data_IF_409473356205
#
_entry.id   IF_409473356205
#
_cell.length_a   1.000
_cell.length_b   1.000
_cell.length_c   1.000
_cell.angle_alpha   90.00
_cell.angle_beta   90.00
_cell.angle_gamma   90.00
#
_symmetry.space_group_name_H-M   'P 1'
#
loop_
_entity.id
_entity.type
_entity.pdbx_description
1 polymer ?
#
# COMPACT_ATOMS: atom_id res chain seq x y z
N UNK A 1 -13.59 -41.07 -17.95
CA UNK A 1 -12.71 -39.80 -16.91
C UNK A 1 -13.30 -39.36 -15.88
N UNK A 2 -12.67 -39.38 -14.33
CA UNK A 2 -13.09 -38.77 -13.40
C UNK A 2 -12.49 -37.53 -13.77
N UNK A 3 -13.08 -36.10 -13.26
CA UNK A 3 -12.38 -34.93 -13.34
C UNK A 3 -11.73 -34.37 -12.54
N UNK A 4 -10.35 -34.21 -13.29
CA UNK A 4 -9.62 -34.08 -11.85
C UNK A 4 -9.76 -33.37 -10.38
N UNK A 5 -9.35 -33.54 -9.24
CA UNK A 5 -9.74 -33.34 -8.55
C UNK A 5 -9.42 -31.30 -8.50
N UNK A 6 -9.88 -30.43 -8.04
CA UNK A 6 -9.74 -28.94 -7.84
C UNK A 6 -8.47 -28.99 -7.05
N UNK A 7 -7.34 -28.15 -7.95
CA UNK A 7 -6.04 -27.88 -6.73
C UNK A 7 -6.29 -26.94 -5.69
N UNK A 8 -5.77 -27.22 -4.89
CA UNK A 8 -6.05 -26.65 -3.48
C UNK A 8 -4.98 -25.89 -3.35
N UNK A 9 -5.78 -24.72 -2.87
CA UNK A 9 -4.48 -23.51 -2.45
C UNK A 9 -4.17 -23.68 -1.09
N UNK A 10 -2.69 -23.14 -0.21
CA UNK A 10 -2.93 -22.91 0.99
C UNK A 10 -2.10 -21.71 1.19
N UNK A 11 -2.16 -21.35 2.39
CA UNK A 11 -1.16 -20.35 2.61
C UNK A 11 -0.07 -20.46 3.58
N UNK A 12 1.21 -20.42 2.81
CA UNK A 12 2.46 -20.51 3.54
C UNK A 12 3.57 -19.28 3.82
N UNK A 13 2.71 -18.48 3.87
CA UNK A 13 3.66 -16.83 5.10
C UNK A 13 2.51 -16.25 4.88
N UNK A 14 2.80 -15.21 6.04
CA UNK A 14 1.86 -14.27 6.21
C UNK A 14 2.77 -12.87 7.10
N UNK A 15 2.55 -11.83 5.55
CA UNK A 15 3.45 -10.49 6.52
C UNK A 15 2.29 -9.41 7.01
N UNK A 16 2.29 -9.74 8.27
CA UNK A 16 1.78 -8.11 8.56
C UNK A 16 2.54 -6.74 8.81
N UNK A 17 2.11 -5.65 8.68
CA UNK A 17 2.61 -4.28 9.38
C UNK A 17 1.40 -3.26 9.57
N UNK A 18 1.44 -3.01 10.83
CA UNK A 18 -0.32 -2.28 11.14
C UNK A 18 0.22 -1.58 12.69
N UNK A 19 -0.53 -0.80 13.08
CA UNK A 19 -0.27 -0.09 14.22
C UNK A 19 -0.19 -0.89 15.98
N UNK A 20 -0.22 -2.01 15.54
CA UNK A 20 -0.32 -3.61 16.51
C UNK A 20 0.79 -4.22 17.16
N UNK A 21 1.84 -4.18 15.61
CA UNK A 21 2.62 -4.66 15.09
C UNK A 21 3.50 -4.88 13.86
N UNK A 22 3.85 -5.70 13.93
CA UNK A 22 4.67 -6.23 12.48
C UNK A 22 4.97 -7.76 12.13
N UNK A 23 4.94 -8.07 12.93
CA UNK A 23 4.92 -9.92 12.60
C UNK A 23 3.32 -10.73 13.10
N UNK A 24 2.42 -11.53 12.66
CA UNK A 24 1.96 -12.54 13.24
C UNK A 24 1.81 -12.49 14.75
N UNK A 25 2.12 -12.92 15.51
CA UNK A 25 2.24 -13.54 16.90
C UNK A 25 2.19 -11.91 18.00
N UNK A 26 3.02 -11.18 17.84
CA UNK A 26 2.76 -9.41 18.18
C UNK A 26 1.60 -9.34 18.34
N UNK A 27 0.61 -9.53 16.83
CA UNK A 27 -0.66 -8.54 16.50
C UNK A 27 -1.63 -9.35 17.08
N UNK A 28 -1.33 -10.55 16.50
CA UNK A 28 -2.47 -11.71 17.49
C UNK A 28 -2.12 -11.76 18.98
N UNK A 29 -1.13 -11.67 19.53
CA UNK A 29 -1.72 -10.97 21.23
C UNK A 29 -2.10 -9.72 21.81
N UNK A 30 -1.64 -8.88 20.61
CA UNK A 30 -2.04 -7.91 20.95
C UNK A 30 -3.88 -7.11 20.66
N UNK A 31 -4.23 -8.41 19.39
CA UNK A 31 -5.81 -8.41 19.14
C UNK A 31 -6.54 -9.26 20.30
N UNK A 32 -6.04 -10.56 21.03
CA UNK A 32 -6.70 -11.33 21.95
C UNK A 32 -6.84 -10.54 23.78
N UNK A 33 -5.80 -9.65 23.85
CA UNK A 33 -5.46 -8.57 24.67
C UNK A 33 -6.45 -7.51 24.93
N UNK A 34 -7.28 -7.56 23.75
CA UNK A 34 -7.77 -6.22 23.53
C UNK A 34 -7.17 -4.61 23.55
N UNK A 35 -6.02 -4.72 23.22
CA UNK A 35 -4.90 -3.82 22.77
C UNK A 35 -5.36 -2.83 21.85
N UNK A 36 -5.43 -1.67 22.26
CA UNK A 36 -6.01 -0.76 20.76
C UNK A 36 -4.03 0.03 20.57
N UNK A 37 -4.39 0.12 19.10
CA UNK A 37 -2.77 1.36 18.52
C UNK A 37 -3.59 2.52 18.39
N UNK A 38 -4.85 2.68 18.39
CA UNK A 38 -5.38 3.93 18.08
C UNK A 38 -4.97 4.92 19.29
N UNK A 39 -4.26 6.21 19.05
CA UNK A 39 -3.56 7.41 19.57
C UNK A 39 -4.02 8.75 19.62
N UNK A 40 -3.93 9.78 19.79
CA UNK A 40 -3.33 10.92 19.26
C UNK A 40 -2.40 11.10 18.20
N UNK A 41 -2.48 11.44 17.05
CA UNK A 41 -1.70 11.68 16.11
C UNK A 41 -0.99 12.58 16.22
N UNK A 42 0.29 12.11 15.86
CA UNK A 42 1.63 12.91 16.01
C UNK A 42 2.25 13.31 14.34
N UNK A 43 1.75 12.57 13.58
CA UNK A 43 2.34 12.49 12.43
C UNK A 43 2.51 13.80 11.82
N UNK A 44 1.29 14.41 12.16
CA UNK A 44 0.70 15.32 10.93
C UNK A 44 -0.25 16.64 12.33
N UNK A 45 -0.13 17.46 12.19
CA UNK A 45 -1.03 18.82 12.83
C UNK A 45 -2.28 18.52 12.23
N UNK A 46 -3.18 18.05 13.60
CA UNK A 46 -4.86 17.99 13.50
C UNK A 46 -5.52 18.28 14.35
N UNK A 47 -4.92 19.40 15.20
CA UNK A 47 -5.30 20.38 15.56
C UNK A 47 -7.07 20.97 15.21
N UNK A 48 -6.83 21.61 14.11
CA UNK A 48 -7.91 22.00 13.09
C UNK A 48 -9.03 20.69 12.78
N UNK A 49 -8.85 19.91 12.81
CA UNK A 49 -9.91 18.60 12.13
C UNK A 49 -10.59 18.11 13.12
N UNK A 50 -11.57 17.65 12.85
CA UNK A 50 -13.03 16.97 14.09
C UNK A 50 -12.64 15.93 14.73
N UNK A 51 -11.69 15.23 13.51
CA UNK A 51 -11.11 13.96 14.46
C UNK A 51 -9.49 13.80 14.87
N UNK A 52 -8.83 13.68 15.38
CA UNK A 52 -7.65 14.08 15.92
C UNK A 52 -6.94 12.69 16.55
N UNK A 53 -7.50 11.55 16.32
CA UNK A 53 -6.68 10.30 16.70
C UNK A 53 -6.79 9.49 15.32
N UNK A 54 -6.04 8.13 15.73
CA UNK A 54 -5.77 7.22 14.61
C UNK A 54 -4.52 6.38 15.27
N UNK A 55 -4.89 4.90 13.99
CA UNK A 55 -3.88 4.28 14.86
C UNK A 55 -2.56 4.05 13.47
N UNK A 56 -1.35 4.97 14.33
CA UNK A 56 -0.09 5.20 13.78
C UNK A 56 0.97 3.95 13.85
N UNK A 57 1.91 4.27 12.59
CA UNK A 57 2.80 3.13 13.02
C UNK A 57 4.23 4.17 12.71
N UNK A 58 4.58 4.85 14.26
CA UNK A 58 5.26 5.57 14.26
C UNK A 58 6.92 5.27 13.49
N UNK A 59 7.63 3.85 14.11
CA UNK A 59 8.97 3.67 13.86
C UNK A 59 9.22 2.65 12.27
N UNK A 60 7.96 2.70 11.04
CA UNK A 60 8.25 2.26 10.47
C UNK A 60 8.91 3.06 9.05
N UNK A 61 10.19 1.89 8.86
CA UNK A 61 11.52 2.38 7.78
C UNK A 61 11.67 1.15 7.13
N UNK A 62 10.97 1.49 5.91
CA UNK A 62 10.96 0.05 4.72
C UNK A 62 12.62 -0.16 4.58
N UNK A 63 13.31 0.55 4.69
CA UNK A 63 14.98 0.51 4.44
C UNK A 63 15.46 -0.70 5.91
N UNK A 64 14.62 -1.04 6.16
CA UNK A 64 14.97 -2.23 7.36
C UNK A 64 14.33 -3.75 6.91
N UNK A 65 13.30 -3.48 6.33
CA UNK A 65 13.18 -4.72 5.37
C UNK A 65 13.21 -5.48 4.42
N UNK A 66 13.45 -3.65 3.29
CA UNK A 66 14.06 -4.08 1.86
C UNK A 66 15.20 -3.93 2.52
N UNK A 67 15.76 -4.60 2.31
CA UNK A 67 17.75 -4.95 2.70
C UNK A 67 18.48 -4.64 1.28
N UNK A 68 18.00 -5.63 -0.10
CA UNK A 68 18.43 -5.50 -1.20
C UNK A 68 18.69 -4.40 -1.59
N UNK A 69 20.13 -3.86 -2.44
CA UNK A 69 20.48 -2.28 -2.83
C UNK A 69 19.49 -2.08 -3.95
N UNK A 70 19.33 -2.59 -4.91
CA UNK A 70 18.47 -2.29 -6.03
C UNK A 70 17.39 -1.72 -5.35
N UNK A 71 16.78 -2.84 -4.71
CA UNK A 71 15.19 -2.44 -4.17
C UNK A 71 15.08 -1.38 -3.50
N UNK A 72 16.06 -0.60 -2.73
CA UNK A 72 15.94 0.38 -2.14
C UNK A 72 15.70 1.47 -2.65
N UNK A 73 16.70 1.71 -3.69
CA UNK A 73 16.58 3.14 -4.53
C UNK A 73 15.39 2.98 -4.88
N UNK A 74 14.53 2.15 -4.89
CA UNK A 74 13.18 2.37 -6.13
C UNK A 74 12.04 2.88 -4.83
N UNK A 75 12.27 3.03 -3.37
CA UNK A 75 11.56 2.99 -1.98
C UNK A 75 11.26 4.93 -2.27
N UNK A 76 12.19 5.52 -3.02
CA UNK A 76 12.22 6.83 -3.19
C UNK A 76 10.70 7.44 -4.68
N UNK A 77 10.41 6.55 -5.21
CA UNK A 77 9.48 6.62 -5.94
C UNK A 77 7.92 5.73 -5.30
N UNK A 78 8.09 5.22 -4.10
CA UNK A 78 7.06 4.80 -3.68
C UNK A 78 6.58 5.91 -2.15
N UNK A 79 4.83 6.11 -2.48
CA UNK A 79 4.32 6.78 -1.34
C UNK A 79 4.50 5.87 0.21
N UNK A 80 3.98 6.25 1.27
CA UNK A 80 4.57 5.38 2.56
C UNK A 80 3.21 4.66 2.00
N UNK A 81 1.93 4.18 1.79
CA UNK A 81 0.91 3.05 1.65
C UNK A 81 1.71 2.16 0.26
N UNK A 82 2.41 2.31 -0.24
CA UNK A 82 3.39 1.54 -1.25
C UNK A 82 4.06 0.77 -0.53
N UNK A 83 5.20 1.44 0.32
CA UNK A 83 6.33 0.80 1.19
C UNK A 83 5.86 -0.07 2.02
N UNK A 84 5.05 0.05 2.85
CA UNK A 84 3.94 -0.62 3.40
C UNK A 84 3.34 -2.03 3.08
N UNK A 85 2.92 -1.95 2.45
CA UNK A 85 2.83 -3.18 1.25
C UNK A 85 3.69 -4.22 0.12
N UNK A 86 4.94 -3.40 0.34
CA UNK A 86 6.03 -4.24 -0.53
C UNK A 86 6.63 -4.75 1.22
N UNK A 87 6.67 -4.03 1.82
CA UNK A 87 7.63 -4.35 3.24
C UNK A 87 6.57 -5.67 3.92
N UNK A 88 5.14 -4.93 3.66
CA UNK A 88 4.66 -6.52 3.83
C UNK A 88 4.52 -8.02 3.27
N UNK A 89 4.77 -8.02 1.51
CA UNK A 89 4.67 -8.60 0.51
C UNK A 89 6.44 -9.30 1.23
N UNK A 90 7.34 -8.82 1.70
CA UNK A 90 8.70 -9.08 1.71
C UNK A 90 8.51 -10.40 2.94
N UNK A 91 7.77 -10.04 4.10
CA UNK A 91 7.54 -10.40 5.24
C UNK A 91 7.37 -11.51 4.88
N UNK A 92 6.15 -11.68 4.19
CA UNK A 92 5.39 -13.02 3.82
C UNK A 92 6.41 -14.01 3.31
N UNK A 93 7.19 -13.74 2.02
CA UNK A 93 8.08 -14.13 1.66
C UNK A 93 8.98 -14.99 2.41
N UNK A 94 9.61 -14.16 3.17
CA UNK A 94 10.29 -14.92 4.19
C UNK A 94 9.53 -15.85 5.13
N UNK A 95 8.39 -15.61 5.67
CA UNK A 95 7.53 -16.44 6.56
C UNK A 95 7.13 -17.55 5.64
N UNK A 96 7.02 -17.83 4.17
CA UNK A 96 7.09 -18.98 3.66
C UNK A 96 8.63 -19.42 3.15
N UNK A 97 9.63 -19.03 3.89
CA UNK A 97 11.00 -19.22 3.47
C UNK A 97 11.43 -19.69 2.05
N UNK A 98 10.56 -18.65 0.97
CA UNK A 98 10.12 -18.86 -0.23
C UNK A 98 12.08 -18.35 -0.93
N UNK A 99 12.44 -18.98 -1.69
CA UNK A 99 14.16 -18.90 -1.79
C UNK A 99 13.65 -18.25 -3.59
N UNK A 100 14.70 -16.97 -3.67
CA UNK A 100 14.86 -16.77 -5.17
C UNK A 100 15.03 -17.83 -6.23
N UNK A 101 13.98 -17.69 -7.26
CA UNK A 101 14.01 -19.00 -8.42
C UNK A 101 13.29 -20.08 -8.07
N UNK A 102 12.75 -20.37 -7.04
CA UNK A 102 12.32 -21.28 -6.13
C UNK A 102 11.13 -21.97 -7.39
N UNK A 103 10.90 -20.82 -7.66
CA UNK A 103 8.83 -20.36 -8.61
C UNK A 103 9.33 -19.95 -9.43
N UNK A 104 9.30 -20.89 -11.08
CA UNK A 104 9.11 -19.75 -11.94
C UNK A 104 8.57 -18.64 -12.65
N UNK A 105 9.38 -17.41 -12.93
CA UNK A 105 9.14 -16.55 -13.13
C UNK A 105 7.34 -16.28 -13.63
N UNK A 106 7.22 -17.17 -14.69
CA UNK A 106 6.05 -16.61 -15.31
C UNK A 106 4.92 -17.07 -14.84
N UNK A 107 4.92 -18.05 -13.81
CA UNK A 107 4.50 -19.04 -13.04
C UNK A 107 3.89 -18.41 -11.21
N UNK A 108 4.68 -17.38 -11.16
CA UNK A 108 5.02 -16.49 -9.97
C UNK A 108 3.76 -15.62 -10.37
N UNK A 109 2.38 -15.18 -9.42
CA UNK A 109 1.48 -14.25 -9.89
C UNK A 109 1.95 -13.36 -8.07
N UNK A 110 1.31 -11.78 -8.72
CA UNK A 110 0.48 -11.02 -7.81
C UNK A 110 -0.59 -10.49 -7.78
N UNK A 111 -1.43 -10.54 -7.20
CA UNK A 111 -2.84 -10.00 -6.45
C UNK A 111 -2.72 -8.79 -5.66
N UNK A 112 -2.60 -7.80 -5.83
CA UNK A 112 -2.88 -6.71 -4.81
C UNK A 112 -4.32 -5.71 -4.53
N UNK A 113 -4.78 -5.40 -3.59
CA UNK A 113 -5.92 -4.72 -2.83
C UNK A 113 -4.78 -3.06 -3.00
N UNK A 114 -5.24 -2.38 -3.50
CA UNK A 114 -5.08 -1.22 -3.33
C UNK A 114 -6.02 0.19 -3.80
N UNK A 115 -6.52 1.11 -3.10
CA UNK A 115 -7.57 1.97 -3.29
C UNK A 115 -6.50 3.22 -3.76
N UNK A 116 -7.40 4.50 -4.28
CA UNK A 116 -6.86 5.92 -4.14
C UNK A 116 -5.41 5.80 -3.24
N UNK A 117 -4.17 6.22 -3.45
CA UNK A 117 -3.05 6.67 -2.55
C UNK A 117 -3.24 8.18 -2.70
N UNK A 118 -3.50 8.59 -1.65
CA UNK A 118 -3.71 10.91 -1.45
C UNK A 118 -1.52 10.48 -1.55
N UNK A 119 -1.92 11.94 -2.72
CA UNK A 119 -0.29 12.90 -3.08
C UNK A 119 -0.11 13.57 -1.14
N UNK A 120 0.72 13.20 -1.45
CA UNK A 120 1.87 14.15 0.10
C UNK A 120 1.58 15.58 -0.02
N UNK A 121 1.34 16.63 0.29
CA UNK A 121 1.08 17.78 -0.09
C UNK A 121 2.44 18.58 -0.62
N UNK A 122 3.60 18.07 -0.48
CA UNK A 122 4.61 18.63 -0.49
C UNK A 122 5.08 18.36 -1.92
N UNK A 123 4.64 17.26 -2.25
CA UNK A 123 4.56 17.24 -3.55
C UNK A 123 4.37 18.18 -4.59
N UNK A 124 3.39 18.75 -4.25
CA UNK A 124 2.13 19.66 -5.16
C UNK A 124 2.56 21.36 -4.52
N UNK A 125 3.01 20.99 -3.04
CA UNK A 125 3.39 22.60 -2.56
C UNK A 125 3.60 23.79 -3.64
N UNK A 126 4.85 23.40 -4.05
CA UNK A 126 5.65 24.26 -5.08
C UNK A 126 4.68 24.83 -6.03
N UNK A 127 4.28 24.09 -7.02
CA UNK A 127 2.98 24.36 -7.62
C UNK A 127 2.10 25.73 -7.12
N UNK A 128 1.11 25.08 -6.28
CA UNK A 128 0.13 25.41 -5.38
C UNK A 128 0.32 26.67 -4.86
N UNK A 129 1.53 27.20 -3.94
CA UNK A 129 2.08 28.30 -4.10
C UNK A 129 2.43 29.35 -4.95
N UNK A 130 2.89 29.03 -6.59
CA UNK A 130 3.33 29.97 -7.36
C UNK A 130 2.09 30.28 -7.84
N UNK A 131 0.84 29.29 -7.85
CA UNK A 131 0.04 29.94 -8.93
C UNK A 131 -1.29 29.89 -7.85
N UNK A 132 -0.64 30.65 -6.35
CA UNK A 132 -2.04 31.20 -5.98
C UNK A 132 -2.44 32.33 -5.98
N UNK A 133 -3.38 31.94 -6.32
CA UNK A 133 -5.09 33.56 -6.42
C UNK A 133 -5.14 33.92 -4.95
N UNK A 134 -5.36 35.51 -5.33
CA UNK A 134 -5.65 36.40 -4.13
C UNK A 134 -6.75 35.75 -3.20
N UNK A 135 -7.38 35.25 -4.12
CA UNK A 135 -8.62 34.14 -2.86
C UNK A 135 -7.99 33.29 -2.04
N UNK A 136 -7.60 32.73 -0.54
CA UNK A 136 -7.04 31.75 -0.48
C UNK A 136 -8.18 30.51 -0.98
N UNK A 137 -6.97 29.34 -0.76
CA UNK A 137 -7.72 27.83 -0.96
C UNK A 137 -7.65 27.73 -2.36
N UNK A 138 -7.32 28.81 -2.90
CA UNK A 138 -7.74 29.07 -4.94
C UNK A 138 -6.61 28.74 -5.30
N UNK A 139 -6.40 28.20 -7.08
CA UNK A 139 -4.78 28.61 -7.59
C UNK A 139 -5.71 28.91 -9.27
N UNK A 140 -4.71 29.77 -9.75
CA UNK A 140 -4.51 29.87 -10.75
C UNK A 140 -4.61 28.46 -12.14
N UNK A 141 -5.23 28.36 -12.49
CA UNK A 141 -5.16 26.73 -13.39
C UNK A 141 -4.81 26.59 -14.88
N UNK A 142 -4.86 28.43 -15.12
CA UNK A 142 -4.14 28.68 -16.43
C UNK A 142 -2.49 28.29 -15.94
N UNK A 143 -1.48 29.56 -14.68
CA UNK A 143 -0.90 29.15 -14.40
C UNK A 143 -0.26 27.74 -13.98
N UNK A 144 -0.95 26.93 -13.34
CA UNK A 144 -0.81 25.73 -13.02
C UNK A 144 -0.31 24.79 -14.33
N UNK A 145 -0.58 25.00 -15.04
CA UNK A 145 -1.16 24.24 -16.65
C UNK A 145 0.57 24.61 -17.33
N UNK A 146 0.83 25.85 -16.83
CA UNK A 146 2.47 26.34 -17.49
C UNK A 146 3.80 25.87 -16.48
N UNK A 147 3.45 27.03 -15.21
CA UNK A 147 4.59 26.95 -14.20
C UNK A 147 4.36 26.02 -13.65
N UNK A 148 3.21 26.18 -12.79
CA UNK A 148 2.96 25.03 -11.47
C UNK A 148 3.46 23.54 -11.89
N UNK A 149 3.07 22.87 -12.86
CA UNK A 149 3.56 21.75 -13.05
C UNK A 149 4.70 21.27 -13.20
N UNK A 150 5.36 22.33 -13.61
CA UNK A 150 7.06 22.20 -13.43
C UNK A 150 8.01 21.89 -12.15
N UNK A 151 6.82 22.49 -11.24
CA UNK A 151 7.19 22.25 -9.90
C UNK A 151 6.57 21.19 -9.15
N UNK A 152 6.09 20.12 -9.89
CA UNK A 152 6.07 18.74 -10.15
C UNK A 152 6.95 17.97 -10.19
N UNK A 153 7.27 16.91 -9.13
CA UNK A 153 8.19 16.08 -9.38
C UNK A 153 7.49 14.98 -10.97
N UNK A 154 8.87 15.36 -11.53
CA UNK A 154 8.43 14.29 -13.02
C UNK A 154 7.85 12.93 -12.53
N UNK A 155 8.21 12.25 -11.66
CA UNK A 155 7.73 10.68 -11.26
C UNK A 155 6.72 10.96 -10.29
N UNK A 156 6.16 11.39 -9.97
CA UNK A 156 5.15 11.97 -8.96
C UNK A 156 4.07 10.50 -9.10
N UNK A 157 3.43 10.86 -10.14
CA UNK A 157 2.26 9.78 -10.31
C UNK A 157 2.95 8.39 -10.11
N UNK A 158 4.27 7.86 -10.34
CA UNK A 158 4.46 7.09 -9.88
C UNK A 158 4.26 6.30 -8.41
N UNK A 159 4.64 7.59 -7.56
CA UNK A 159 4.53 7.14 -6.23
C UNK A 159 2.92 6.72 -5.37
N UNK A 160 1.84 7.20 -6.68
CA UNK A 160 0.29 7.32 -5.87
C UNK A 160 -0.78 6.55 -6.63
N UNK A 161 -0.17 5.54 -7.77
CA UNK A 161 -0.69 4.96 -9.08
C UNK A 161 -1.37 3.62 -8.12
N UNK A 162 -2.99 3.60 -7.82
CA UNK A 162 -3.42 1.93 -6.88
C UNK A 162 -2.24 0.83 -7.42
N UNK A 163 -2.13 0.68 -8.63
CA UNK A 163 -1.30 -0.13 -9.34
C UNK A 163 0.28 -0.46 -8.53
N UNK A 164 0.67 0.61 -7.92
CA UNK A 164 2.04 0.85 -7.77
C UNK A 164 2.72 -0.63 -6.55
N UNK A 165 1.97 -1.04 -5.49
CA UNK A 165 2.06 -2.07 -5.08
C UNK A 165 2.16 -3.35 -5.59
N UNK A 166 1.53 -3.55 -6.26
CA UNK A 166 1.72 -5.32 -7.17
C UNK A 166 2.99 -4.89 -8.37
N UNK A 167 2.98 -3.81 -9.03
CA UNK A 167 4.19 -3.91 -9.24
C UNK A 167 5.41 -3.94 -8.99
N UNK A 168 5.57 -3.04 -8.07
CA UNK A 168 7.11 -3.02 -6.96
C UNK A 168 7.04 -4.11 -6.32
N UNK A 169 6.03 -5.22 -5.77
CA UNK A 169 6.04 -6.34 -5.33
C UNK A 169 6.83 -7.40 -6.84
N UNK A 170 5.94 -7.50 -7.91
CA UNK A 170 6.37 -8.15 -8.82
C UNK A 170 7.87 -8.23 -9.51
N UNK A 171 8.31 -7.00 -9.44
CA UNK A 171 9.47 -6.38 -9.69
C UNK A 171 10.59 -7.27 -8.55
N UNK A 172 10.11 -7.03 -7.46
CA UNK A 172 11.11 -6.96 -6.21
C UNK A 172 11.34 -8.98 -6.22
N UNK A 173 10.72 -9.54 -6.34
CA UNK A 173 10.55 -10.99 -6.41
C UNK A 173 10.35 -11.96 -7.68
N UNK A 174 10.82 -11.15 -8.98
CA UNK A 174 10.82 -11.49 -10.34
C UNK A 174 9.62 -12.41 -10.44
N UNK A 175 8.51 -11.55 -10.38
CA UNK A 175 6.78 -12.40 -10.46
C UNK A 175 6.70 -12.05 -11.79
N UNK A 176 6.88 -12.94 -12.99
CA UNK A 176 6.17 -12.40 -14.37
C UNK A 176 5.25 -13.09 -14.62
N UNK A 177 4.51 -13.80 -13.68
CA UNK A 177 2.97 -14.02 -14.12
C UNK A 177 1.72 -13.35 -13.69
N UNK A 178 0.53 -13.56 -14.13
CA UNK A 178 -0.48 -13.22 -13.77
C UNK A 178 -0.52 -11.94 -12.60
N UNK A 179 -0.32 -11.04 -12.58
CA UNK A 179 -0.52 -9.46 -12.29
C UNK A 179 -1.53 -8.68 -11.58
N UNK A 180 -2.13 -7.91 -11.16
CA UNK A 180 -3.58 -7.70 -10.72
C UNK A 180 -3.45 -6.26 -9.89
N UNK A 181 -4.36 -5.28 -10.15
CA UNK A 181 -4.68 -4.55 -8.70
C UNK A 181 -6.20 -3.92 -8.53
N UNK A 182 -6.73 -4.95 -7.30
CA UNK A 182 -7.99 -4.64 -7.21
C UNK A 182 -8.25 -3.49 -6.30
N UNK A 183 -9.16 -2.38 -6.65
CA UNK A 183 -9.79 -1.11 -6.15
C UNK A 183 -11.66 -1.71 -6.07
N UNK A 184 -11.40 -1.85 -4.63
CA UNK A 184 -12.87 -2.55 -4.35
C UNK A 184 -13.23 -1.97 -2.80
N UNK A 185 -12.91 -1.05 -2.44
CA UNK A 185 -12.73 -0.20 -1.09
C UNK A 185 -12.54 -1.20 0.12
N UNK A 186 -13.09 -1.75 1.36
CA UNK A 186 -13.18 -2.53 2.01
C UNK A 186 -13.08 -4.26 1.75
N UNK A 187 -13.81 -4.21 0.51
CA UNK A 187 -13.71 -5.77 -0.05
C UNK A 187 -12.66 -5.76 -0.73
N UNK A 188 -12.11 -5.00 -1.31
CA UNK A 188 -10.79 -5.47 -1.85
C UNK A 188 -9.34 -6.54 -1.89
N UNK A 189 -8.85 -6.72 -0.38
CA UNK A 189 -8.45 -7.83 -0.25
C UNK A 189 -8.72 -9.04 0.15
N UNK A 190 -10.12 -9.48 0.14
CA UNK A 190 -10.75 -10.65 -0.17
C UNK A 190 -10.86 -11.00 -1.42
N UNK A 191 -11.24 -9.86 -2.73
CA UNK A 191 -11.31 -10.42 -3.90
C UNK A 191 -9.87 -10.44 -4.44
N UNK A 192 -9.19 -9.86 -4.13
CA UNK A 192 -7.84 -9.89 -4.59
C UNK A 192 -7.12 -11.45 -4.13
N UNK A 193 -7.71 -11.97 -2.63
CA UNK A 193 -7.36 -13.47 -2.47
C UNK A 193 -8.33 -14.55 -3.43
N UNK A 194 -9.69 -14.08 -3.44
CA UNK A 194 -10.47 -14.88 -4.14
C UNK A 194 -10.06 -15.05 -5.60
N UNK A 195 -9.56 -14.18 -6.01
CA UNK A 195 -9.02 -14.19 -7.44
C UNK A 195 -7.32 -14.92 -7.97
N UNK A 196 -6.60 -15.07 -6.91
CA UNK A 196 -5.70 -15.34 -6.97
C UNK A 196 -5.97 -17.07 -6.56
N UNK A 197 -7.20 -16.93 -5.62
CA UNK A 197 -7.45 -18.82 -5.75
C UNK A 197 -8.09 -19.39 -7.03
N UNK A 198 -8.91 -18.53 -7.68
CA UNK A 198 -8.98 -19.07 -9.23
C UNK A 198 -8.77 -18.72 -10.07
N UNK A 199 -7.22 -18.36 -10.13
CA UNK A 199 -6.35 -18.58 -11.11
C UNK A 199 -5.01 -19.80 -11.11
N UNK A 200 -4.86 -19.48 -9.24
CA UNK A 200 -4.55 -21.06 -8.80
C UNK A 200 -5.25 -22.79 -9.95
N UNK A 201 -6.48 -22.13 -9.43
CA UNK A 201 -7.56 -23.82 -9.87
C UNK A 201 -7.31 -23.55 -11.32
N UNK A 202 -6.97 -22.90 -11.78
CA UNK A 202 -6.93 -23.07 -13.76
C UNK A 202 -5.93 -23.31 -14.36
N UNK A 203 -4.78 -23.61 -12.86
CA UNK A 203 -3.58 -24.20 -13.23
C UNK A 203 -2.70 -22.72 -14.21
N UNK A 204 -2.77 -21.94 -14.02
CA UNK A 204 -2.34 -20.45 -14.93
C UNK A 204 -0.87 -20.22 -14.15
N UNK A 205 -1.15 -20.63 -12.50
CA UNK A 205 0.29 -20.18 -12.02
C UNK A 205 0.42 -21.08 -10.78
N UNK A 206 1.34 -21.24 -9.83
CA UNK A 206 2.07 -22.18 -9.07
C UNK A 206 1.92 -21.44 -7.79
N UNK A 207 2.23 -20.00 -7.28
CA UNK A 207 2.22 -19.51 -6.26
C UNK A 207 1.52 -17.79 -6.33
N UNK A 208 1.08 -16.91 -5.30
CA UNK A 208 0.89 -15.93 -5.84
C UNK A 208 1.40 -14.76 -4.05
N UNK A 209 1.99 -13.80 -4.30
CA UNK A 209 2.05 -13.10 -3.32
C UNK A 209 0.96 -12.13 -3.31
N UNK A 210 -0.29 -11.97 -2.67
CA UNK A 210 -1.43 -12.03 -2.51
C UNK A 210 -1.74 -11.27 -1.07
N UNK A 211 -1.95 -9.86 -1.48
CA UNK A 211 -1.79 -8.82 -0.28
C UNK A 211 -2.85 -7.65 -0.59
N UNK A 212 -2.90 -6.51 0.85
CA UNK A 212 -3.61 -5.68 0.40
C UNK A 212 -2.54 -4.02 1.48
N UNK A 213 -2.61 -2.94 0.64
CA UNK A 213 -2.09 -1.95 1.57
C UNK A 213 -2.94 -0.69 1.44
N UNK A 214 -2.88 0.05 2.99
CA UNK A 214 -3.65 0.97 2.55
C UNK A 214 -2.84 2.07 4.18
N UNK A 215 -3.35 3.73 3.74
CA UNK A 215 -2.84 4.73 4.81
C UNK A 215 -3.72 5.55 4.79
N UNK A 216 -4.73 6.05 5.38
CA UNK A 216 -5.33 7.48 5.84
C UNK A 216 -4.74 8.22 6.71
N UNK A 217 -3.27 8.14 6.50
CA UNK A 217 -2.72 9.18 7.63
C UNK A 217 -1.64 9.88 6.92
N UNK A 218 -2.40 10.20 5.92
CA UNK A 218 -1.81 11.38 5.28
C UNK A 218 -2.83 12.83 5.08
N UNK A 219 -2.67 14.09 5.44
CA UNK A 219 -3.04 14.86 5.83
C UNK A 219 -4.71 15.05 5.18
N UNK A 220 -4.49 15.28 3.71
CA UNK A 220 -5.65 14.94 2.48
C UNK A 220 -6.60 14.19 2.41
N UNK A 221 -5.85 12.53 3.05
CA UNK A 221 -7.23 11.70 2.84
C UNK A 221 -7.68 11.90 4.31
N UNK A 222 -6.84 11.77 5.58
CA UNK A 222 -7.51 12.39 6.64
C UNK A 222 -8.23 13.37 6.60
N UNK A 223 -8.01 14.72 6.35
CA UNK A 223 -8.91 15.90 6.35
C UNK A 223 -10.39 15.42 5.46
N UNK A 224 -10.13 14.73 4.56
CA UNK A 224 -11.44 14.09 3.45
C UNK A 224 -12.20 13.05 4.39
N UNK A 225 -11.74 12.38 5.32
CA UNK A 225 -12.20 11.48 5.98
C UNK A 225 -13.10 11.99 6.92
N UNK A 226 -12.39 12.79 7.64
CA UNK A 226 -13.07 13.74 8.80
C UNK A 226 -14.52 14.42 8.31
N UNK A 227 -14.18 14.60 6.81
CA UNK A 227 -15.07 15.48 6.48
C UNK A 227 -16.47 14.74 6.39
N UNK A 228 -16.38 13.68 5.57
CA UNK A 228 -17.33 12.75 4.91
C UNK A 228 -17.76 11.31 5.77
N UNK A 229 -17.10 10.83 6.66
CA UNK A 229 -17.37 9.96 7.70
C UNK A 229 -17.77 10.82 9.12
N UNK A 230 -18.32 10.26 10.02
CA UNK A 230 -18.16 10.13 11.14
C UNK A 230 -17.42 9.13 12.21
N UNK A 231 -16.23 9.90 12.13
CA UNK A 231 -15.39 9.49 13.16
C UNK A 231 -15.37 10.05 14.34
N UNK A 232 -14.93 9.47 15.39
CA UNK A 232 -15.04 9.34 16.53
C UNK A 232 -13.95 10.72 17.29
N UNK A 233 -14.55 12.00 18.29
CA UNK A 233 -13.81 12.84 18.13
C UNK A 233 -12.91 12.74 19.37
#
# INVERSE_FOLDING_TARGET
>A
MSAPSPRRAVLTGLGLISALGSDADTVWNALVSGKSGVRRLAQFDAVDLPCRVGAEIPDFDAKKIITQKEQRKTLKVMARTVQLGVAAAQKAVEAAALKPGQIAPARFGVEFACVMVATEPEDMAGGAKLTANKTPGTVDMAGWGTEGIRQVPPLWMLKYLPNMPACHVSVNHDAKGPNNTITASDAAGLLALGEAYRILGRDVADAFLVGGCESKLNPVSFARHTTFHALTR
#
